data_IF_409999696889
#
_entry.id   IF_409999696889
#
_cell.length_a   1.000
_cell.length_b   1.000
_cell.length_c   1.000
_cell.angle_alpha   90.00
_cell.angle_beta   90.00
_cell.angle_gamma   90.00
#
_symmetry.space_group_name_H-M   'P 1'
#
loop_
_entity.id
_entity.type
_entity.pdbx_description
1 polymer ?
#
# COMPACT_ATOMS: atom_id res chain seq x y z
N UNK A 1 -9.01 -23.94 2.12
CA UNK A 1 -7.65 -24.26 2.09
C UNK A 1 -7.24 -23.50 3.75
N UNK A 2 -6.24 -24.37 4.46
CA UNK A 2 -5.92 -23.76 5.68
C UNK A 2 -4.05 -23.73 5.21
N UNK A 3 -3.84 -22.56 5.81
CA UNK A 3 -2.42 -22.67 5.77
C UNK A 3 -2.06 -22.10 7.39
N UNK A 4 -0.74 -22.30 7.69
CA UNK A 4 -0.17 -22.18 9.01
C UNK A 4 1.41 -21.79 8.66
N UNK A 5 1.76 -20.59 9.12
CA UNK A 5 3.20 -19.75 9.35
C UNK A 5 3.86 -19.63 10.29
N UNK A 6 5.03 -19.50 9.90
CA UNK A 6 5.74 -18.93 11.82
C UNK A 6 5.43 -17.38 12.02
N UNK A 7 4.83 -17.48 13.05
CA UNK A 7 4.70 -15.97 13.49
C UNK A 7 5.96 -15.00 13.46
N UNK A 8 5.92 -14.01 13.09
CA UNK A 8 6.73 -13.40 13.06
C UNK A 8 6.26 -11.84 13.66
N UNK A 9 7.59 -11.25 14.26
CA UNK A 9 7.42 -9.67 14.83
C UNK A 9 8.74 -9.25 15.07
N UNK A 10 8.73 -7.64 15.20
CA UNK A 10 9.99 -7.10 15.37
C UNK A 10 10.33 -6.40 16.96
N UNK A 11 11.12 -5.53 17.33
CA UNK A 11 10.87 -4.78 18.48
C UNK A 11 9.67 -4.13 19.22
N UNK A 12 9.16 -4.73 20.19
CA UNK A 12 8.36 -5.05 20.63
C UNK A 12 6.83 -5.61 20.46
N UNK A 13 7.51 -6.17 20.13
CA UNK A 13 6.01 -7.01 19.38
C UNK A 13 5.48 -6.31 17.61
N UNK A 14 5.80 -5.09 17.32
CA UNK A 14 5.15 -4.23 16.57
C UNK A 14 5.94 -5.02 14.76
N UNK A 15 5.49 -4.54 13.84
CA UNK A 15 5.73 -4.78 12.55
C UNK A 15 5.69 -3.67 11.18
N UNK A 16 7.15 -3.51 10.92
CA UNK A 16 6.50 -2.94 9.99
C UNK A 16 6.03 -2.96 8.58
N UNK A 17 4.47 -3.20 8.49
CA UNK A 17 3.63 -3.37 7.37
C UNK A 17 3.68 -2.13 6.12
N UNK A 18 4.50 -3.32 5.03
CA UNK A 18 4.27 -1.82 3.62
C UNK A 18 3.38 -2.42 2.63
N UNK A 19 2.43 -2.09 2.41
CA UNK A 19 1.60 -2.57 1.20
C UNK A 19 1.68 -1.38 0.15
N UNK A 20 2.13 -2.06 -0.97
CA UNK A 20 2.20 -1.79 -2.49
C UNK A 20 1.05 -1.74 -3.69
N UNK A 21 0.32 -0.20 -3.66
CA UNK A 21 -0.52 -0.82 -4.36
C UNK A 21 0.23 -0.44 -5.52
N UNK A 22 -0.03 -1.61 -6.35
CA UNK A 22 0.82 -1.56 -7.65
C UNK A 22 -0.85 -1.30 -8.77
N UNK A 23 -0.21 -0.89 -9.58
CA UNK A 23 -1.32 -0.44 -11.08
C UNK A 23 -0.42 -0.91 -12.65
N UNK A 24 -1.21 -1.80 -13.00
CA UNK A 24 -0.56 -2.37 -14.05
C UNK A 24 0.91 -2.51 -13.78
N UNK A 25 0.76 -3.56 -13.02
CA UNK A 25 2.48 -3.91 -12.43
C UNK A 25 3.12 -2.89 -12.33
N UNK A 26 2.88 -1.73 -12.23
CA UNK A 26 3.90 -0.57 -11.47
C UNK A 26 3.36 -0.40 -9.83
N UNK A 27 3.97 -0.42 -8.94
CA UNK A 27 3.87 0.08 -7.57
C UNK A 27 3.63 2.15 -7.94
N UNK A 28 2.51 2.45 -7.17
CA UNK A 28 2.59 3.84 -6.81
C UNK A 28 2.31 4.18 -6.22
N UNK A 29 2.14 3.65 -4.53
CA UNK A 29 1.59 4.20 -3.66
C UNK A 29 2.20 3.24 -2.84
N UNK A 30 2.27 3.50 -1.62
CA UNK A 30 2.85 3.03 -0.27
C UNK A 30 1.93 3.28 0.77
N UNK A 31 1.42 2.35 1.30
CA UNK A 31 0.93 2.17 3.09
C UNK A 31 1.75 2.23 3.70
N UNK A 32 2.29 2.77 4.97
CA UNK A 32 3.07 1.94 6.14
C UNK A 32 2.13 1.90 7.06
N UNK A 33 2.15 1.04 7.67
CA UNK A 33 0.73 0.62 9.09
C UNK A 33 1.93 0.89 10.24
N UNK A 34 1.56 1.69 11.30
CA UNK A 34 2.51 1.87 12.67
C UNK A 34 1.66 1.09 13.50
N UNK A 35 2.12 0.48 14.83
CA UNK A 35 1.58 0.99 16.24
C UNK A 35 0.36 -0.34 16.13
N UNK A 36 -0.07 -0.79 15.43
CA UNK A 36 -1.25 -1.70 14.84
C UNK A 36 -1.37 -2.82 15.79
N UNK A 37 0.20 -3.39 16.59
CA UNK A 37 -0.38 -4.53 17.11
C UNK A 37 0.38 -3.92 18.76
N UNK A 38 0.10 -2.75 19.09
CA UNK A 38 0.58 -2.22 20.31
C UNK A 38 -0.76 -1.53 21.02
N UNK A 39 -0.66 -0.86 22.10
CA UNK A 39 -1.04 -0.35 22.97
C UNK A 39 -1.67 1.16 22.78
N UNK A 40 -1.10 1.66 21.50
CA UNK A 40 -1.02 3.01 20.83
C UNK A 40 -2.52 2.43 19.30
N UNK A 41 -2.68 3.95 19.56
CA UNK A 41 -3.62 3.99 17.79
C UNK A 41 -3.14 3.41 16.78
N UNK A 42 -3.89 2.65 15.69
CA UNK A 42 -3.06 2.20 14.59
C UNK A 42 -3.22 3.42 13.83
N UNK A 43 -1.69 3.62 12.84
CA UNK A 43 -1.18 5.04 11.80
C UNK A 43 -1.04 4.72 10.68
N UNK A 44 -2.16 4.94 9.67
CA UNK A 44 -1.84 4.89 8.50
C UNK A 44 -1.25 5.97 7.66
N UNK A 45 0.17 5.60 6.93
CA UNK A 45 0.55 6.74 6.24
C UNK A 45 0.69 6.35 4.89
N UNK A 46 0.57 7.57 4.02
CA UNK A 46 0.43 6.91 2.61
C UNK A 46 1.59 7.71 1.82
N UNK A 47 2.54 7.12 1.01
CA UNK A 47 3.69 7.85 0.48
C UNK A 47 3.43 7.16 -1.43
N UNK A 48 4.17 8.05 -1.96
CA UNK A 48 4.75 7.85 -3.07
C UNK A 48 6.26 6.82 -2.91
N UNK A 49 6.14 6.61 -4.36
CA UNK A 49 7.31 5.63 -4.55
C UNK A 49 8.45 6.35 -4.24
N UNK A 50 8.80 7.52 -4.41
CA UNK A 50 10.08 8.33 -3.97
C UNK A 50 9.80 8.44 -2.11
N UNK A 51 9.30 8.13 -1.32
CA UNK A 51 8.72 8.28 0.19
C UNK A 51 8.11 9.96 0.64
N UNK A 52 7.89 10.68 -0.44
CA UNK A 52 6.31 11.90 0.05
C UNK A 52 5.57 11.19 0.23
N UNK A 53 5.18 11.94 1.50
CA UNK A 53 4.08 11.90 2.18
C UNK A 53 2.85 12.29 0.76
N UNK A 54 1.99 11.29 0.73
CA UNK A 54 0.55 12.11 0.00
C UNK A 54 -0.88 12.46 1.18
N UNK A 55 -1.05 13.39 0.70
CA UNK A 55 -1.86 14.04 1.63
C UNK A 55 -3.30 13.59 1.65
N UNK A 56 -3.08 12.09 1.95
CA UNK A 56 -4.76 11.59 2.29
C UNK A 56 -4.83 10.11 2.99
N UNK A 57 -5.31 9.94 3.18
CA UNK A 57 -6.26 8.81 4.23
C UNK A 57 -7.50 8.15 4.00
N UNK A 58 -6.83 7.10 4.83
CA UNK A 58 -8.66 6.14 4.78
C UNK A 58 -8.72 5.55 6.32
N UNK A 59 -9.85 5.78 6.59
CA UNK A 59 -10.50 5.02 7.66
C UNK A 59 -9.99 5.86 9.16
N UNK A 60 -8.35 6.70 9.47
CA UNK A 60 -8.03 6.69 10.23
C UNK A 60 -7.73 8.50 10.12
N UNK A 61 -7.04 9.59 11.18
CA UNK A 61 -6.86 10.97 10.60
C UNK A 61 -6.02 11.09 9.87
N UNK A 62 -5.47 11.54 9.13
CA UNK A 62 -4.60 12.61 8.07
C UNK A 62 -3.40 13.08 9.65
N UNK A 63 -2.12 12.66 8.82
CA UNK A 63 -0.94 12.97 9.68
C UNK A 63 -0.20 13.90 8.74
N UNK A 64 0.12 15.37 9.12
CA UNK A 64 0.89 15.91 7.83
C UNK A 64 2.78 16.12 7.89
N UNK A 65 2.90 15.20 9.16
CA UNK A 65 4.09 15.13 9.23
C UNK A 65 4.68 13.94 10.45
N UNK A 66 4.65 12.98 10.03
CA UNK A 66 4.62 11.94 11.15
C UNK A 66 5.94 11.09 11.72
N UNK A 67 7.07 12.10 10.81
CA UNK A 67 8.50 11.87 11.27
C UNK A 67 9.14 10.77 10.67
N UNK A 68 8.90 9.53 10.02
CA UNK A 68 8.63 8.63 9.62
C UNK A 68 10.15 8.21 8.60
N UNK A 69 11.07 7.88 8.94
CA UNK A 69 12.47 7.93 7.64
C UNK A 69 12.03 7.00 7.03
N UNK A 70 12.75 7.32 5.39
CA UNK A 70 12.43 6.25 4.54
C UNK A 70 13.00 4.85 4.82
N UNK A 71 12.61 3.69 4.75
CA UNK A 71 13.02 2.34 4.40
C UNK A 71 14.19 2.10 4.07
N UNK A 72 15.16 1.62 4.62
CA UNK A 72 16.20 1.01 3.84
C UNK A 72 16.45 0.28 2.83
N UNK A 73 15.23 -0.46 3.09
CA UNK A 73 15.42 -1.57 1.80
C UNK A 73 14.33 -0.87 1.00
N UNK A 74 13.65 -0.17 0.98
CA UNK A 74 12.39 0.68 -0.25
C UNK A 74 12.41 -0.03 -1.54
N UNK A 75 13.83 0.09 -2.15
CA UNK A 75 14.27 0.05 -3.38
C UNK A 75 13.88 -1.50 -3.75
N UNK A 76 14.18 -2.54 -2.52
CA UNK A 76 14.17 -3.72 -3.10
C UNK A 76 12.58 -4.20 -3.01
N UNK A 77 11.90 -3.51 -1.92
CA UNK A 77 10.42 -3.75 -1.87
C UNK A 77 9.68 -3.47 -3.45
N UNK A 78 10.14 -2.42 -3.41
CA UNK A 78 9.86 -1.93 -5.03
C UNK A 78 9.68 -2.78 -5.75
N UNK A 79 10.84 -2.72 -6.14
CA UNK A 79 11.61 -4.11 -7.16
C UNK A 79 10.54 -5.55 -7.00
N UNK A 80 10.23 -6.25 -5.90
CA UNK A 80 9.70 -7.33 -5.38
C UNK A 80 8.39 -6.71 -5.83
N UNK A 81 7.71 -6.03 -5.32
CA UNK A 81 5.80 -5.37 -5.73
C UNK A 81 5.84 -5.21 -7.27
N UNK A 82 6.65 -4.75 -7.61
CA UNK A 82 6.87 -4.72 -9.10
C UNK A 82 6.57 -6.03 -9.95
N UNK A 83 7.69 -7.13 -9.27
CA UNK A 83 7.55 -8.38 -9.68
C UNK A 83 6.41 -9.01 -9.60
N UNK A 84 5.61 -9.20 -8.15
CA UNK A 84 4.66 -9.51 -8.11
C UNK A 84 3.37 -9.18 -8.63
N UNK A 85 3.40 -8.27 -8.94
CA UNK A 85 1.90 -7.41 -9.19
C UNK A 85 1.87 -7.34 -11.05
N UNK A 86 2.93 -8.07 -12.00
CA UNK A 86 2.91 -8.13 -13.17
C UNK A 86 1.79 -9.14 -13.66
N UNK A 87 0.96 -8.14 -14.68
CA UNK A 87 0.18 -8.80 -15.35
C UNK A 87 -1.54 -8.84 -14.45
N UNK A 88 -1.61 -7.89 -13.42
CA UNK A 88 -2.69 -7.16 -12.69
C UNK A 88 -2.87 -5.83 -12.80
N UNK A 89 -4.11 -5.60 -13.28
CA UNK A 89 -4.59 -4.06 -13.25
C UNK A 89 -4.49 -3.58 -12.41
N UNK A 90 -4.88 -3.88 -11.13
CA UNK A 90 -4.41 -3.28 -9.96
C UNK A 90 -4.29 -4.32 -8.94
N UNK A 91 -3.34 -4.61 -8.04
CA UNK A 91 -3.06 -5.45 -6.61
C UNK A 91 -2.13 -4.64 -5.53
N UNK A 92 -2.71 -5.15 -4.36
CA UNK A 92 -1.76 -4.49 -3.44
C UNK A 92 -0.98 -5.62 -2.68
N UNK A 93 0.17 -5.37 -2.55
CA UNK A 93 1.20 -5.88 -2.29
C UNK A 93 2.30 -5.84 -0.87
N UNK A 94 1.63 -7.13 0.43
CA UNK A 94 1.95 -6.99 1.66
C UNK A 94 3.34 -7.18 1.62
N UNK A 95 3.89 -6.25 2.37
CA UNK A 95 5.64 -6.90 2.33
C UNK A 95 6.11 -6.05 4.42
N UNK A 96 6.71 -6.68 4.74
CA UNK A 96 7.53 -7.07 6.22
C UNK A 96 9.11 -6.87 6.08
N UNK A 97 9.11 -5.74 6.67
CA UNK A 97 10.62 -5.95 7.08
C UNK A 97 11.13 -5.76 8.45
N UNK A 98 11.71 -6.99 8.10
CA UNK A 98 12.43 -7.48 9.68
C UNK A 98 13.69 -6.48 10.36
N UNK A 99 13.86 -6.87 11.75
CA UNK A 99 14.98 -6.17 11.96
C UNK A 99 16.57 -6.33 11.54
N UNK A 100 16.41 -7.96 10.88
CA UNK A 100 18.00 -7.92 10.15
C UNK A 100 17.71 -8.07 9.40
N UNK A 101 17.01 -6.82 8.32
CA UNK A 101 16.72 -6.17 7.09
C UNK A 101 16.34 -6.97 5.68
N UNK A 102 15.96 -8.39 6.06
CA UNK A 102 14.78 -9.55 5.60
C UNK A 102 13.44 -8.71 5.17
N UNK A 103 13.04 -9.26 3.76
CA UNK A 103 11.89 -8.76 3.74
C UNK A 103 11.13 -10.27 3.69
N UNK A 104 9.70 -10.03 4.38
CA UNK A 104 8.80 -11.29 3.98
C UNK A 104 7.88 -10.50 3.07
N UNK A 105 7.08 -11.52 2.61
CA UNK A 105 6.13 -11.27 1.52
C UNK A 105 4.73 -11.63 2.90
N UNK A 106 3.74 -10.79 2.58
CA UNK A 106 2.55 -11.32 3.71
C UNK A 106 1.46 -11.91 2.49
N UNK A 107 0.54 -11.26 1.74
CA UNK A 107 -0.47 -11.11 0.99
C UNK A 107 -0.23 -10.49 -0.48
N UNK A 108 -1.19 -10.77 -1.51
CA UNK A 108 -1.44 -9.92 -2.40
C UNK A 108 -3.10 -9.68 -2.12
N UNK A 109 -3.61 -8.31 -2.31
CA UNK A 109 -4.95 -8.44 -2.33
C UNK A 109 -5.48 -7.94 -3.47
N UNK A 110 -6.70 -8.22 -3.84
CA UNK A 110 -6.71 -7.50 -5.19
C UNK A 110 -7.64 -6.75 -5.37
N UNK A 111 -8.64 -6.69 -4.24
CA UNK A 111 -10.09 -5.86 -3.89
C UNK A 111 -9.96 -5.12 -2.43
N UNK A 112 -8.79 -4.52 -2.30
CA UNK A 112 -8.78 -3.74 -1.02
C UNK A 112 -9.93 -3.21 -0.30
N UNK A 113 -10.38 -3.09 0.80
CA UNK A 113 -12.14 -2.85 1.62
C UNK A 113 -12.83 -3.91 0.64
N UNK A 114 -12.71 -4.69 -0.07
CA UNK A 114 -14.22 -5.21 -0.89
C UNK A 114 -14.06 -3.94 -2.57
N UNK A 115 -13.18 -2.79 -2.46
CA UNK A 115 -13.35 -2.47 -4.03
C UNK A 115 -14.18 -0.54 -3.10
N UNK A 116 -14.93 -0.94 -1.68
CA UNK A 116 -15.34 0.31 -1.70
C UNK A 116 -14.36 1.30 -0.62
N UNK A 117 -13.52 1.79 -0.65
CA UNK A 117 -12.33 2.44 0.25
C UNK A 117 -12.80 3.87 0.32
N UNK A 118 -12.78 4.44 1.21
CA UNK A 118 -13.49 6.37 0.97
C UNK A 118 -12.21 6.69 1.43
N UNK A 119 -11.10 7.19 0.25
CA UNK A 119 -10.83 8.08 0.25
C UNK A 119 -10.55 9.23 0.57
N UNK A 120 -9.98 10.18 1.32
CA UNK A 120 -10.15 11.41 1.96
C UNK A 120 -8.75 12.20 1.55
N UNK A 121 -8.66 13.43 1.07
CA UNK A 121 -9.97 13.91 -0.08
C UNK A 121 -10.72 13.34 -0.81
N UNK A 122 -11.71 13.81 -1.38
CA UNK A 122 -12.38 12.96 -2.70
C UNK A 122 -11.20 12.94 -3.90
N UNK A 123 -10.37 14.01 -3.65
CA UNK A 123 -9.43 14.00 -5.27
C UNK A 123 -8.21 13.30 -4.99
N UNK A 124 -7.92 12.36 -3.61
CA UNK A 124 -7.37 11.22 -3.72
C UNK A 124 -8.65 9.93 -3.54
N UNK A 125 -9.58 10.19 -4.04
CA UNK A 125 -10.59 8.59 -4.32
C UNK A 125 -10.80 8.70 -5.91
N UNK A 126 -10.72 9.87 -6.56
CA UNK A 126 -10.76 10.27 -7.96
C UNK A 126 -9.28 9.65 -8.34
N UNK A 127 -7.88 10.15 -7.77
CA UNK A 127 -6.51 9.62 -7.58
C UNK A 127 -6.39 8.05 -8.15
N UNK A 128 -7.07 7.51 -6.70
CA UNK A 128 -6.90 5.81 -6.81
C UNK A 128 -7.98 5.72 -8.22
N UNK A 129 -8.80 5.90 -8.30
CA UNK A 129 -9.83 5.57 -9.47
C UNK A 129 -8.82 5.24 -10.84
N UNK A 130 -8.63 6.57 -10.97
CA UNK A 130 -7.36 7.68 -12.32
C UNK A 130 -6.21 6.27 -12.26
N UNK A 131 -6.04 5.47 -11.41
CA UNK A 131 -4.66 4.68 -11.83
C UNK A 131 -5.14 3.09 -12.25
N UNK A 132 -6.51 2.98 -11.97
CA UNK A 132 -7.03 1.57 -12.95
C UNK A 132 -7.56 1.81 -13.91
N UNK A 133 -6.50 1.10 -15.14
CA UNK A 133 -6.92 1.38 -16.76
C UNK A 133 -7.31 -0.24 -17.34
N UNK A 134 -8.38 -0.51 -17.50
CA UNK A 134 -9.34 -2.01 -17.69
C UNK A 134 -8.66 -2.50 -18.95
N UNK A 135 -8.25 -3.76 -18.83
CA UNK A 135 -7.68 -3.82 -20.55
C UNK A 135 -8.82 -3.75 -21.80
N UNK A 136 -8.65 -3.19 -22.80
CA UNK A 136 -9.47 -2.95 -24.15
C UNK A 136 -10.70 -1.60 -23.28
N UNK A 137 -10.43 -1.58 -22.43
CA UNK A 137 -11.14 -0.20 -22.13
C UNK A 137 -10.87 1.19 -22.21
N UNK A 138 -11.18 2.03 -22.95
CA UNK A 138 -10.49 3.70 -23.63
C UNK A 138 -11.04 4.40 -23.02
N UNK A 139 -10.12 4.91 -21.45
CA UNK A 139 -10.39 5.83 -20.65
C UNK A 139 -10.84 7.00 -20.77
N UNK A 140 -10.74 7.43 -22.31
CA UNK A 140 -11.47 8.65 -23.07
C UNK A 140 -13.09 9.06 -22.05
N UNK A 141 -12.79 10.62 -21.64
CA UNK A 141 -14.05 10.43 -21.03
C UNK A 141 -15.21 10.30 -22.55
N UNK A 142 -16.10 9.79 -22.28
CA UNK A 142 -17.28 9.66 -23.37
C UNK A 142 -17.47 11.13 -23.76
N UNK A 143 -17.51 11.20 -25.11
CA UNK A 143 -17.96 12.73 -25.20
C UNK A 143 -19.67 13.04 -25.16
N UNK A 144 -19.40 14.18 -23.87
CA UNK A 144 -20.42 14.03 -23.59
C UNK A 144 -21.50 14.49 -24.99
N UNK A 145 -22.15 13.66 -24.82
CA UNK A 145 -23.33 13.81 -26.00
C UNK A 145 -24.59 15.07 -25.48
#
# INVERSE_FOLDING_TARGET
RIIVEKFIENDGGDLYDYKFFCFNGEPKIILHILERYTDKEERMLFYDTDWNLLPFNINVPLEENPGQPRPRNLEKMLEIARTLSQGFTAVRVDLYELNDGSIKFGEMTFTTESGISRWHPESANLYMGSLIHLPGVDDAPADKA
#
